data_IF_821757725397
#
_entry.id   IF_821757725397
#
_cell.length_a   1.000
_cell.length_b   1.000
_cell.length_c   1.000
_cell.angle_alpha   90.00
_cell.angle_beta   90.00
_cell.angle_gamma   90.00
#
_symmetry.space_group_name_H-M   'P 1'
#
loop_
_entity.id
_entity.type
_entity.pdbx_description
1 polymer ?
#
# COMPACT_ATOMS: atom_id res chain seq x y z
N UNK A 1 -6.69 -5.59 4.67
CA UNK A 1 -6.81 -4.92 3.30
C UNK A 1 -5.49 -5.52 2.74
N UNK A 2 -5.71 -6.12 2.05
CA UNK A 2 -4.40 -6.76 1.28
C UNK A 2 -4.15 -6.65 -0.12
N UNK A 3 -5.16 -6.07 -0.79
CA UNK A 3 -5.30 -5.57 -2.38
C UNK A 3 -4.59 -4.53 -2.50
N UNK A 4 -4.29 -3.18 -1.53
CA UNK A 4 -3.76 -2.20 -1.65
C UNK A 4 -2.01 -2.58 -1.69
N UNK A 5 -1.87 -3.40 -0.16
CA UNK A 5 -0.48 -3.57 -0.70
C UNK A 5 -0.29 -4.61 -1.73
N UNK A 6 -0.92 -5.78 -2.56
CA UNK A 6 -0.90 -6.41 -3.45
C UNK A 6 -0.65 -5.36 -4.63
N UNK A 7 -1.66 -4.41 -4.65
CA UNK A 7 -1.27 -3.38 -5.95
C UNK A 7 0.08 -2.85 -6.11
N UNK A 8 0.90 -2.65 -4.79
CA UNK A 8 2.18 -2.17 -4.84
C UNK A 8 3.15 -2.88 -4.86
N UNK A 9 3.38 -4.00 -4.76
CA UNK A 9 3.72 -5.12 -4.73
C UNK A 9 4.05 -5.44 -6.05
N UNK A 10 3.04 -5.63 -6.94
CA UNK A 10 2.95 -5.85 -8.34
C UNK A 10 4.25 -4.97 -8.81
N UNK A 11 4.66 -5.91 -9.97
CA UNK A 11 6.14 -5.07 -10.74
C UNK A 11 5.08 -4.41 -11.92
N UNK A 12 5.48 -3.15 -11.88
CA UNK A 12 5.32 -2.30 -13.01
C UNK A 12 5.73 -2.53 -14.45
N UNK A 13 4.94 -3.18 -15.18
CA UNK A 13 4.92 -3.87 -16.29
C UNK A 13 6.02 -2.79 -17.40
N UNK A 14 5.80 -1.77 -16.83
CA UNK A 14 6.08 -0.31 -18.17
C UNK A 14 7.90 0.35 -17.13
N UNK A 15 7.54 -0.09 -16.05
CA UNK A 15 8.91 0.62 -16.03
C UNK A 15 10.15 -0.96 -15.63
N UNK A 16 9.69 -1.60 -16.50
CA UNK A 16 10.76 -3.06 -17.09
C UNK A 16 12.37 -2.36 -17.51
N UNK A 17 12.94 -1.02 -17.51
CA UNK A 17 14.30 -1.09 -17.75
C UNK A 17 14.98 0.07 -17.08
N UNK A 18 14.93 0.65 -15.79
CA UNK A 18 15.70 0.92 -15.11
C UNK A 18 16.33 0.05 -14.32
N UNK A 19 16.67 -1.38 -14.17
CA UNK A 19 17.44 -2.39 -12.98
C UNK A 19 18.47 -2.19 -13.66
N UNK A 20 19.60 -0.99 -13.43
CA UNK A 20 21.15 -0.95 -13.62
C UNK A 20 21.06 -2.17 -12.56
N UNK A 21 21.72 -3.04 -13.58
CA UNK A 21 22.78 -4.05 -12.98
C UNK A 21 23.92 -3.53 -12.30
N UNK A 22 23.87 -2.64 -11.28
CA UNK A 22 24.72 -2.43 -10.84
C UNK A 22 26.31 -2.89 -11.08
N UNK A 23 27.39 -2.12 -11.80
CA UNK A 23 28.70 -3.03 -12.61
C UNK A 23 29.51 -3.67 -11.04
N UNK A 24 28.75 -3.35 -9.67
CA UNK A 24 29.58 -4.27 -8.93
C UNK A 24 29.80 -5.28 -8.47
N UNK A 25 30.74 -6.04 -8.37
CA UNK A 25 30.62 -7.51 -8.06
C UNK A 25 30.04 -7.96 -6.43
N UNK A 26 29.71 -9.48 -6.68
CA UNK A 26 28.28 -9.49 -5.64
C UNK A 26 29.18 -9.45 -3.88
N UNK A 27 30.03 -9.42 -3.97
CA UNK A 27 30.65 -9.19 -2.28
C UNK A 27 30.43 -7.86 -1.95
N UNK A 28 30.51 -7.12 -2.85
CA UNK A 28 30.30 -5.25 -2.93
C UNK A 28 29.18 -5.45 -2.31
N UNK A 29 27.81 -5.97 -2.94
CA UNK A 29 26.30 -5.81 -3.09
C UNK A 29 26.12 -6.43 -1.73
N UNK A 30 26.74 -7.47 -0.87
CA UNK A 30 26.54 -7.97 0.41
C UNK A 30 26.92 -6.94 1.63
N UNK A 31 27.86 -6.00 1.13
CA UNK A 31 28.33 -5.26 2.27
C UNK A 31 27.62 -4.00 1.94
N UNK A 32 26.86 -3.52 0.99
CA UNK A 32 26.27 -2.10 0.83
C UNK A 32 24.52 -2.37 1.09
N UNK A 33 24.09 -3.54 0.65
CA UNK A 33 23.16 -4.41 1.34
C UNK A 33 22.47 -4.37 2.76
N UNK A 34 23.49 -4.75 3.66
CA UNK A 34 23.95 -4.68 4.74
C UNK A 34 23.82 -3.45 5.31
N UNK A 35 24.17 -2.33 5.02
CA UNK A 35 24.07 -1.33 5.31
C UNK A 35 23.90 -0.17 4.65
N UNK A 36 23.25 0.12 4.05
CA UNK A 36 21.56 0.49 3.33
C UNK A 36 20.45 0.50 3.72
N UNK A 37 20.05 1.44 4.84
CA UNK A 37 18.64 1.62 5.40
C UNK A 37 17.54 1.53 4.42
N UNK A 38 17.73 2.66 3.27
CA UNK A 38 16.93 2.99 1.94
C UNK A 38 16.64 2.84 0.76
N UNK A 39 17.32 1.44 0.31
CA UNK A 39 17.58 1.53 -1.04
C UNK A 39 17.04 0.08 -1.62
N UNK A 40 17.05 -0.94 -0.41
CA UNK A 40 16.57 -2.24 -0.20
C UNK A 40 15.46 -2.56 0.43
N UNK A 41 14.14 -1.81 0.09
CA UNK A 41 13.17 -2.05 1.23
C UNK A 41 12.44 -2.88 0.12
N UNK A 42 12.78 -4.38 -0.15
CA UNK A 42 11.79 -4.72 -0.57
C UNK A 42 10.18 -4.88 0.14
N UNK A 43 8.80 -5.09 -0.55
CA UNK A 43 7.83 -4.74 -0.06
C UNK A 43 7.74 -6.16 1.28
N UNK A 44 7.99 -5.93 2.24
CA UNK A 44 7.74 -6.96 3.46
C UNK A 44 6.59 -8.25 3.22
N UNK A 45 5.61 -7.47 2.36
CA UNK A 45 4.71 -8.24 2.11
C UNK A 45 4.84 -8.82 0.44
N UNK A 46 4.74 -10.18 0.55
CA UNK A 46 4.60 -11.25 -0.77
C UNK A 46 3.36 -11.62 -0.89
N UNK A 47 2.28 -11.02 -2.08
CA UNK A 47 1.12 -11.31 -2.55
C UNK A 47 1.24 -12.72 -2.60
N UNK A 48 0.66 -13.82 -1.92
CA UNK A 48 -0.03 -14.42 -2.48
C UNK A 48 -0.60 -15.17 -3.95
N UNK A 49 -0.99 -16.28 -4.73
CA UNK A 49 -1.77 -16.14 -5.89
C UNK A 49 -3.12 -15.83 -5.62
N UNK A 50 -3.66 -15.91 -4.37
CA UNK A 50 -4.74 -15.81 -4.39
C UNK A 50 -5.07 -14.36 -4.02
N UNK A 51 -4.47 -13.62 -3.36
CA UNK A 51 -4.10 -12.48 -3.77
C UNK A 51 -4.10 -11.37 -5.01
N UNK A 52 -3.32 -12.19 -5.90
CA UNK A 52 -3.19 -11.62 -7.16
C UNK A 52 -4.40 -12.00 -7.74
N UNK A 53 -5.17 -12.87 -7.68
CA UNK A 53 -6.64 -13.01 -8.35
C UNK A 53 -7.76 -12.04 -7.42
N UNK A 54 -7.46 -11.69 -6.51
CA UNK A 54 -8.73 -11.30 -5.59
C UNK A 54 -8.51 -9.71 -5.46
N UNK A 55 -7.16 -8.87 -5.62
CA UNK A 55 -7.04 -7.47 -5.64
C UNK A 55 -7.60 -6.59 -6.12
N UNK A 56 -7.90 -7.08 -7.51
CA UNK A 56 -8.87 -6.55 -8.38
C UNK A 56 -10.18 -6.30 -8.47
N UNK A 57 -10.80 -6.68 -7.87
CA UNK A 57 -12.07 -7.10 -7.03
C UNK A 57 -12.58 -6.58 -6.24
N UNK A 58 -11.49 -6.85 -4.64
CA UNK A 58 -11.86 -5.71 -3.58
C UNK A 58 -10.96 -4.33 -4.14
N UNK A 59 -10.47 -3.92 -4.83
CA UNK A 59 -9.69 -2.70 -5.62
C UNK A 59 -11.12 -2.19 -5.86
N UNK A 60 -12.21 -2.90 -6.84
CA UNK A 60 -13.54 -2.36 -7.26
C UNK A 60 -14.68 -1.78 -6.35
N UNK A 61 -14.89 -2.53 -5.49
CA UNK A 61 -15.52 -2.06 -4.06
C UNK A 61 -15.19 -0.45 -3.27
N UNK A 62 -13.85 -0.40 -3.87
CA UNK A 62 -13.69 1.13 -3.28
C UNK A 62 -14.04 2.24 -4.19
N UNK A 63 -13.41 1.80 -5.48
CA UNK A 63 -13.68 2.59 -7.12
C UNK A 63 -14.34 4.02 -6.31
N UNK A 64 -15.70 3.80 -5.77
CA UNK A 64 -16.77 4.78 -5.81
C UNK A 64 -16.58 5.89 -4.75
N UNK A 65 -15.15 5.29 -3.73
CA UNK A 65 -14.91 5.90 -2.48
C UNK A 65 -14.51 7.23 -3.11
N UNK A 66 -14.52 9.00 -2.50
CA UNK A 66 -14.09 10.01 -2.67
C UNK A 66 -12.22 9.84 -2.10
N UNK A 67 -11.52 10.84 -2.87
CA UNK A 67 -10.26 11.18 -3.02
C UNK A 67 -9.98 10.94 -1.45
N UNK A 68 -10.62 11.62 -0.19
CA UNK A 68 -9.85 11.63 0.89
C UNK A 68 -10.04 10.13 1.84
N UNK A 69 -11.12 9.60 1.58
CA UNK A 69 -11.50 8.13 2.12
C UNK A 69 -10.72 7.43 1.65
N UNK A 70 -10.45 7.67 0.02
CA UNK A 70 -9.43 6.30 -0.27
C UNK A 70 -8.00 6.63 0.00
N UNK A 71 -7.44 8.44 0.55
CA UNK A 71 -6.21 8.26 1.20
C UNK A 71 -6.42 7.65 2.59
N UNK A 72 -7.25 7.73 3.32
CA UNK A 72 -7.04 7.04 4.74
C UNK A 72 -7.19 6.07 4.50
N UNK A 73 -7.94 4.90 3.67
CA UNK A 73 -8.02 3.46 3.46
C UNK A 73 -6.64 2.98 3.16
N UNK A 74 -6.39 3.89 2.48
CA UNK A 74 -4.55 3.73 1.64
C UNK A 74 -3.72 3.66 2.94
N UNK A 75 -3.20 4.81 3.76
CA UNK A 75 -2.30 4.63 4.89
C UNK A 75 -2.80 3.37 6.18
N UNK A 76 -3.96 3.49 6.15
CA UNK A 76 -4.64 2.24 6.93
C UNK A 76 -4.27 0.96 6.50
N UNK A 77 -3.99 0.50 5.22
CA UNK A 77 -3.37 -0.32 4.68
C UNK A 77 -1.73 -0.57 5.08
N UNK A 78 -1.12 0.35 4.85
CA UNK A 78 0.15 0.32 5.47
C UNK A 78 0.83 0.84 6.84
N UNK A 79 -0.42 0.54 7.31
CA UNK A 79 -0.24 0.26 9.37
C UNK A 79 -0.20 1.73 9.77
N UNK A 80 -0.25 2.65 8.48
CA UNK A 80 -0.12 4.15 9.81
C UNK A 80 -1.20 4.42 10.43
N UNK A 81 -0.73 5.01 11.88
CA UNK A 81 -0.99 5.31 12.91
C UNK A 81 -2.87 6.25 12.56
N UNK A 82 -3.70 6.01 13.71
CA UNK A 82 -4.86 7.38 13.41
C UNK A 82 -4.46 8.29 13.47
N UNK A 83 -3.75 9.08 14.50
CA UNK A 83 -2.51 10.09 14.92
C UNK A 83 -2.12 10.43 14.30
N UNK A 84 -1.25 10.10 13.62
CA UNK A 84 -0.25 10.22 12.10
C UNK A 84 -1.46 10.79 11.21
N UNK A 85 -1.92 10.02 11.05
CA UNK A 85 -3.40 10.18 9.58
C UNK A 85 -4.15 10.96 10.52
N UNK A 86 -4.41 11.49 11.14
CA UNK A 86 -4.90 12.78 12.37
C UNK A 86 -4.33 14.42 11.46
N UNK A 87 -2.54 14.12 12.32
CA UNK A 87 -1.57 15.24 11.85
C UNK A 87 -2.00 15.40 10.49
N UNK A 88 -1.63 14.34 9.45
CA UNK A 88 -1.42 14.81 7.67
C UNK A 88 -3.05 15.27 6.99
N UNK A 89 -4.29 14.96 7.74
CA UNK A 89 -5.15 15.84 7.79
C UNK A 89 -5.74 16.99 8.40
N UNK A 90 -4.75 17.61 9.16
CA UNK A 90 -4.92 18.49 10.20
C UNK A 90 -6.64 18.63 10.92
N UNK A 91 -6.07 17.07 11.50
CA UNK A 91 -7.74 16.87 12.43
C UNK A 91 -6.78 16.11 13.22
N UNK A 92 -8.07 15.68 14.53
CA UNK A 92 -7.83 14.72 15.76
C UNK A 92 -7.81 13.16 15.18
N UNK A 93 -7.03 12.82 16.29
CA UNK A 93 -7.44 10.68 15.85
C UNK A 93 -8.45 9.94 15.56
N UNK A 94 -9.24 10.81 16.59
CA UNK A 94 -10.60 9.79 16.54
C UNK A 94 -11.24 10.30 14.90
N UNK A 95 -11.44 11.53 14.73
CA UNK A 95 -11.73 12.19 13.49
C UNK A 95 -11.12 11.33 12.39
N UNK A 96 -10.19 10.96 12.45
CA UNK A 96 -9.28 9.93 11.56
C UNK A 96 -10.05 8.35 11.60
N UNK A 97 -10.24 8.38 12.88
CA UNK A 97 -10.82 7.11 12.92
C UNK A 97 -12.54 6.61 12.18
N UNK A 98 -13.15 7.74 12.74
CA UNK A 98 -14.37 8.02 12.51
C UNK A 98 -14.98 7.65 10.64
N UNK A 99 -14.04 8.55 10.35
CA UNK A 99 -13.83 8.40 8.37
C UNK A 99 -13.11 7.33 8.11
N UNK A 100 -12.57 6.93 8.74
CA UNK A 100 -12.34 5.51 8.25
C UNK A 100 -13.26 4.32 8.21
N UNK A 101 -14.09 4.19 9.10
CA UNK A 101 -15.11 3.72 9.33
C UNK A 101 -16.34 3.54 8.65
N UNK A 102 -16.93 4.93 8.36
CA UNK A 102 -17.48 5.45 6.93
C UNK A 102 -16.97 4.98 6.18
N UNK A 103 -15.58 4.79 5.52
CA UNK A 103 -15.35 4.70 3.99
C UNK A 103 -15.31 2.85 3.92
N UNK A 104 -15.02 2.25 5.25
CA UNK A 104 -15.11 1.20 5.16
C UNK A 104 -16.22 0.43 5.25
N UNK A 105 -17.45 0.84 5.92
CA UNK A 105 -18.66 0.63 5.52
C UNK A 105 -19.68 1.20 4.00
N UNK A 106 -19.16 2.10 3.52
CA UNK A 106 -19.73 2.43 2.10
C UNK A 106 -18.85 0.85 0.98
N UNK A 107 -17.53 0.89 1.36
CA UNK A 107 -17.01 0.29 0.41
C UNK A 107 -17.86 -1.19 0.29
N UNK A 108 -18.34 -1.79 2.08
CA UNK A 108 -18.78 -2.99 2.39
C UNK A 108 -20.01 -2.82 1.54
N UNK A 109 -20.95 -1.85 1.35
CA UNK A 109 -22.09 -1.60 0.98
C UNK A 109 -22.12 -1.68 -0.27
N UNK A 110 -21.00 -1.19 -0.83
CA UNK A 110 -20.69 -1.24 -2.29
C UNK A 110 -20.32 -3.02 -2.53
N UNK A 111 -19.94 -3.51 -2.24
CA UNK A 111 -19.50 -5.13 -2.35
C UNK A 111 -21.10 -6.02 -2.57
N UNK A 112 -21.70 -5.90 -1.53
CA UNK A 112 -22.94 -6.57 -1.45
C UNK A 112 -24.31 -5.79 -2.10
N UNK A 113 -24.06 -4.82 -3.31
CA UNK A 113 -25.15 -4.48 -3.81
C UNK A 113 -24.91 -5.04 -5.11
#
# INVERSE_FOLDING_TARGET
MTAMKTLRAMPDKERRFFVMKSSSPDYIREYIDAYDPEDDVQPRFRPTPADVSDYLTALSWVRHLDRAAWRILWWRSFDVSFGLIGKKIGRSDETARKRYETAVTDAWIAANT
#
